data_IF_412407373912
#
_entry.id   IF_412407373912
#
_cell.length_a   1.000
_cell.length_b   1.000
_cell.length_c   1.000
_cell.angle_alpha   90.00
_cell.angle_beta   90.00
_cell.angle_gamma   90.00
#
_symmetry.space_group_name_H-M   'P 1'
#
loop_
_entity.id
_entity.type
_entity.pdbx_description
1 polymer ?
#
# COMPACT_ATOMS: atom_id res chain seq x y z
N UNK A 1 -6.08 -0.70 17.57
CA UNK A 1 -4.76 0.38 16.77
C UNK A 1 -6.04 1.97 17.50
N UNK A 2 -5.05 2.59 17.56
CA UNK A 2 -5.35 4.18 17.59
C UNK A 2 -5.40 5.04 16.52
N UNK A 3 -5.82 6.01 16.00
CA UNK A 3 -5.28 6.53 14.46
C UNK A 3 -3.96 7.04 14.57
N UNK A 4 -3.94 7.62 15.48
CA UNK A 4 -2.40 8.22 16.30
C UNK A 4 -1.17 7.32 15.64
N UNK A 5 -1.35 6.47 15.88
CA UNK A 5 -0.26 5.44 15.92
C UNK A 5 0.32 4.78 14.68
N UNK A 6 -1.45 4.77 13.60
CA UNK A 6 -1.41 4.65 12.44
C UNK A 6 -0.56 5.81 11.73
N UNK A 7 -1.01 6.88 11.89
CA UNK A 7 -0.59 8.33 11.27
C UNK A 7 0.85 8.32 11.28
N UNK A 8 1.62 8.09 12.42
CA UNK A 8 2.85 7.98 12.84
C UNK A 8 3.43 7.06 12.14
N UNK A 9 2.80 5.68 12.15
CA UNK A 9 3.55 4.47 11.37
C UNK A 9 3.80 4.65 9.88
N UNK A 10 2.77 6.22 9.08
CA UNK A 10 2.78 6.08 7.59
C UNK A 10 3.94 7.52 7.19
N UNK A 11 3.38 8.28 8.39
CA UNK A 11 4.35 9.56 8.13
C UNK A 11 5.70 9.35 8.38
N UNK A 12 6.34 8.38 9.10
CA UNK A 12 7.38 8.31 9.32
C UNK A 12 8.13 7.11 8.17
N UNK A 13 7.36 7.53 7.11
CA UNK A 13 8.53 6.10 6.04
C UNK A 13 7.93 7.20 4.97
N UNK A 14 8.91 7.18 4.06
CA UNK A 14 8.71 8.45 2.94
C UNK A 14 8.38 7.20 1.57
N UNK A 15 8.61 5.41 2.00
CA UNK A 15 8.15 4.71 0.92
C UNK A 15 6.87 4.46 0.91
N UNK A 16 6.02 4.30 2.39
CA UNK A 16 4.61 4.23 2.52
C UNK A 16 3.62 5.61 1.92
N UNK A 17 4.10 6.84 2.37
CA UNK A 17 3.44 7.67 1.84
C UNK A 17 3.57 7.60 0.26
N UNK A 18 4.59 7.47 -0.17
CA UNK A 18 4.72 7.12 -2.02
C UNK A 18 3.89 6.08 -2.66
N UNK A 19 3.72 4.91 -1.92
CA UNK A 19 2.67 3.81 -2.52
C UNK A 19 1.56 4.60 -1.99
N UNK A 20 0.87 5.07 -1.04
CA UNK A 20 -0.26 5.38 -0.77
C UNK A 20 -0.60 6.57 -1.92
N UNK A 21 -0.06 7.45 -2.30
CA UNK A 21 -0.11 8.23 -3.31
C UNK A 21 -0.55 7.64 -4.99
N UNK A 22 0.57 6.51 -4.97
CA UNK A 22 0.28 6.29 -6.59
C UNK A 22 -0.69 5.41 -6.61
N UNK A 23 -1.35 4.05 -4.78
CA UNK A 23 -2.94 3.85 -5.17
C UNK A 23 -4.23 5.04 -5.37
N UNK A 24 -3.82 5.52 -4.22
CA UNK A 24 -4.93 7.05 -4.30
C UNK A 24 -5.23 7.71 -6.25
N UNK A 25 -4.47 7.31 -6.86
CA UNK A 25 -4.31 7.81 -8.12
C UNK A 25 -4.61 7.27 -8.85
N UNK A 26 -4.42 5.54 -8.57
CA UNK A 26 -4.88 4.72 -9.68
C UNK A 26 -6.55 4.13 -9.74
N UNK A 27 -7.47 3.89 -10.25
CA UNK A 27 -8.84 4.10 -10.15
C UNK A 27 -8.78 2.22 -10.49
N UNK A 28 -7.93 1.36 -10.60
CA UNK A 28 -7.99 0.13 -10.40
C UNK A 28 -6.95 -0.34 -9.51
N UNK A 29 -7.20 -1.75 -8.92
CA UNK A 29 -5.80 -2.49 -8.14
C UNK A 29 -4.78 -2.76 -8.52
N UNK A 30 -3.81 -2.70 -8.42
CA UNK A 30 -2.28 -2.61 -8.61
C UNK A 30 -1.46 -4.03 -8.12
N UNK A 31 -0.61 -4.58 -9.16
CA UNK A 31 0.46 -5.80 -8.02
C UNK A 31 1.48 -5.51 -8.00
N UNK A 32 1.72 -5.85 -6.85
CA UNK A 32 3.16 -5.49 -6.09
C UNK A 32 4.19 -4.95 -7.32
N UNK A 33 4.46 -5.02 -8.43
CA UNK A 33 5.34 -4.72 -9.09
C UNK A 33 5.18 -3.14 -10.16
N UNK A 34 3.58 -3.34 -10.19
CA UNK A 34 3.34 -1.61 -10.14
C UNK A 34 3.56 -0.85 -9.73
N UNK A 35 3.07 -1.45 -8.38
CA UNK A 35 3.28 -0.26 -7.17
C UNK A 35 4.64 0.02 -6.82
N UNK A 36 5.97 -0.80 -7.25
CA UNK A 36 7.00 -0.78 -7.07
C UNK A 36 7.41 0.05 -8.39
N UNK A 37 7.07 -0.11 -8.95
CA UNK A 37 6.97 0.68 -10.20
C UNK A 37 7.34 2.12 -10.49
N UNK A 38 5.72 2.51 -10.04
CA UNK A 38 5.20 3.48 -10.26
C UNK A 38 5.65 4.40 -9.17
N UNK A 39 5.60 3.90 -7.62
CA UNK A 39 6.67 4.41 -6.49
C UNK A 39 8.20 4.99 -6.43
N UNK A 40 9.09 4.34 -7.76
CA UNK A 40 10.37 4.37 -7.82
C UNK A 40 10.87 3.78 -6.46
N UNK A 41 10.21 2.43 -5.97
CA UNK A 41 10.78 1.75 -5.02
C UNK A 41 11.58 0.06 -5.21
N UNK A 42 12.59 -0.20 -5.28
CA UNK A 42 12.53 -2.03 -5.67
C UNK A 42 11.77 -2.54 -5.12
N UNK A 43 11.84 -3.71 -5.94
CA UNK A 43 10.42 -4.59 -5.91
C UNK A 43 10.45 -4.94 -4.11
N UNK A 44 11.29 -5.24 -3.73
CA UNK A 44 11.58 -5.82 -2.37
C UNK A 44 11.19 -4.25 -1.50
N UNK A 45 11.82 -3.51 -1.15
CA UNK A 45 11.08 -2.29 -0.61
C UNK A 45 9.92 -1.88 -0.81
N UNK A 46 9.27 -2.05 -1.68
CA UNK A 46 7.55 -2.05 -2.19
C UNK A 46 6.86 -3.00 -1.75
N UNK A 47 6.98 -4.22 -1.59
CA UNK A 47 6.92 -5.20 -0.76
C UNK A 47 6.76 -5.01 0.57
N UNK A 48 7.54 -4.97 1.13
CA UNK A 48 7.75 -4.70 2.66
C UNK A 48 6.78 -3.57 3.07
N UNK A 49 7.16 -2.35 2.37
CA UNK A 49 6.11 -1.18 2.85
C UNK A 49 4.60 -1.89 2.63
N UNK A 50 4.31 -2.16 1.61
CA UNK A 50 2.89 -2.76 1.11
C UNK A 50 1.98 -3.80 2.14
N UNK A 51 3.08 -4.85 2.74
CA UNK A 51 2.64 -5.90 4.00
C UNK A 51 1.99 -4.81 5.19
N UNK A 52 3.02 -3.76 5.49
CA UNK A 52 3.15 -2.50 6.48
C UNK A 52 1.88 -2.10 6.65
N UNK A 53 1.64 -1.63 5.16
CA UNK A 53 0.29 -0.79 4.91
C UNK A 53 -1.11 -1.88 5.28
N UNK A 54 -1.07 -2.92 5.03
CA UNK A 54 -2.29 -3.84 4.79
C UNK A 54 -2.25 -4.73 6.48
N UNK A 55 -1.10 -4.57 7.14
CA UNK A 55 -1.25 -4.52 8.55
C UNK A 55 -1.64 -3.70 9.18
N UNK A 56 -1.71 -2.26 8.70
CA UNK A 56 -2.33 -0.91 9.47
C UNK A 56 -3.72 -0.58 8.92
N UNK A 57 -3.79 -1.82 7.90
CA UNK A 57 -5.21 -1.28 7.72
C UNK A 57 -5.68 0.08 6.17
N UNK A 58 -4.48 0.15 5.98
CA UNK A 58 -4.70 0.98 5.23
C UNK A 58 -4.55 0.59 3.55
N UNK A 59 -4.09 -0.12 3.55
CA UNK A 59 -3.91 -1.21 1.90
C UNK A 59 -4.56 -2.32 1.75
N UNK A 60 -5.68 -2.49 0.97
CA UNK A 60 -6.50 -4.13 0.72
C UNK A 60 -5.49 -5.10 0.00
N UNK A 61 -4.85 -6.53 0.24
CA UNK A 61 -4.41 -7.04 -0.62
C UNK A 61 -5.53 -8.26 -0.67
N UNK A 62 -5.65 -8.60 -2.17
CA UNK A 62 -6.70 -9.38 -2.72
C UNK A 62 -5.69 -10.67 -3.75
N UNK A 63 -5.72 -11.83 -3.41
CA UNK A 63 -5.14 -12.35 -4.41
C UNK A 63 -6.02 -12.94 -5.16
N UNK A 64 -5.06 -12.76 -6.49
CA UNK A 64 -5.79 -12.94 -8.25
C UNK A 64 -5.22 -14.36 -8.76
N UNK A 65 -5.21 -14.67 -8.70
CA UNK A 65 -4.73 -16.34 -9.09
C UNK A 65 -3.36 -16.85 -8.76
N UNK A 66 -2.12 -16.46 -9.01
CA UNK A 66 -0.98 -16.73 -8.62
C UNK A 66 -0.27 -15.19 -8.00
N UNK A 67 -1.22 -14.16 -8.00
CA UNK A 67 -0.06 -12.77 -7.55
C UNK A 67 -1.45 -11.89 -6.60
N UNK A 68 -1.22 -11.12 -6.05
CA UNK A 68 -1.88 -10.15 -5.43
C UNK A 68 -1.90 -8.93 -5.85
N UNK A 69 -2.91 -8.60 -5.54
CA UNK A 69 -3.32 -7.22 -5.99
C UNK A 69 -3.36 -6.19 -4.89
N UNK A 70 -2.96 -5.14 -4.75
CA UNK A 70 -3.60 -4.12 -3.60
C UNK A 70 -4.09 -2.82 -4.16
N UNK A 71 -4.72 -2.06 -3.03
CA UNK A 71 -5.81 -1.02 -3.13
C UNK A 71 -5.70 -0.27 -2.16
N UNK A 72 -6.38 1.01 -1.81
CA UNK A 72 -6.32 1.49 -0.87
C UNK A 72 -7.74 0.91 -0.42
N UNK A 73 -7.54 0.72 1.08
CA UNK A 73 -8.71 0.61 1.86
C UNK A 73 -9.88 2.07 1.82
N UNK A 74 -10.57 2.13 1.57
CA UNK A 74 -12.07 2.98 1.72
C UNK A 74 -12.88 3.02 2.23
N UNK A 75 -12.84 2.30 3.75
CA UNK A 75 -13.64 1.82 4.27
C UNK A 75 -15.09 1.43 3.56
N UNK A 76 -15.75 0.85 4.58
CA UNK A 76 -17.19 0.53 4.27
C UNK A 76 -18.12 1.49 5.05
N UNK A 77 -18.34 2.47 4.59
CA UNK A 77 -19.58 3.41 4.97
C UNK A 77 -20.99 3.00 4.51
#
# INVERSE_FOLDING_TARGET
>A
MTLHKVLEAIFGSPAKIRILRVLSASPQPLSGRQVGELSGLSHRGAIQALESLVELGAVRQRRVGNAYQYSLFRGNI
#
